data_IF_954262530611
#
_entry.id   IF_954262530611
#
_cell.length_a   1.000
_cell.length_b   1.000
_cell.length_c   1.000
_cell.angle_alpha   90.00
_cell.angle_beta   90.00
_cell.angle_gamma   90.00
#
_symmetry.space_group_name_H-M   'P 1'
#
loop_
_entity.id
_entity.type
_entity.pdbx_description
1 polymer ?
#
# COMPACT_ATOMS: atom_id res chain seq x y z
N UNK A 1 47.18 5.35 -51.16
CA UNK A 1 45.61 6.14 -51.15
C UNK A 1 44.58 5.49 -50.41
N UNK A 2 44.46 5.84 -49.30
CA UNK A 2 43.65 5.54 -48.14
C UNK A 2 42.34 5.15 -48.52
N UNK A 3 41.72 4.19 -48.53
CA UNK A 3 39.88 4.12 -48.87
C UNK A 3 39.41 3.16 -47.32
N UNK A 4 39.17 4.49 -46.60
CA UNK A 4 38.30 3.95 -45.78
C UNK A 4 36.99 3.71 -46.11
N UNK A 5 37.04 2.40 -45.57
CA UNK A 5 35.84 1.41 -45.51
C UNK A 5 34.79 2.14 -44.13
N UNK A 6 33.16 2.57 -44.14
CA UNK A 6 33.07 3.92 -43.19
C UNK A 6 31.98 2.38 -42.92
N UNK A 7 32.07 1.33 -41.91
CA UNK A 7 31.33 0.64 -41.13
C UNK A 7 30.45 1.60 -40.38
N UNK A 8 28.88 1.31 -40.53
CA UNK A 8 27.62 1.74 -39.88
C UNK A 8 27.27 1.12 -39.15
N UNK A 9 27.91 1.79 -37.69
CA UNK A 9 27.48 0.77 -36.21
C UNK A 9 26.09 0.95 -36.48
N UNK A 10 25.16 0.64 -36.84
CA UNK A 10 23.31 0.70 -36.51
C UNK A 10 23.61 0.51 -35.13
N UNK A 11 23.60 1.30 -34.33
CA UNK A 11 23.38 1.59 -33.06
C UNK A 11 21.81 1.20 -33.09
N UNK A 12 21.43 -0.23 -32.26
CA UNK A 12 20.23 -1.16 -32.20
C UNK A 12 19.38 -0.26 -31.13
N UNK A 13 18.55 0.68 -31.71
CA UNK A 13 17.49 1.34 -30.20
C UNK A 13 16.81 -0.09 -29.52
N UNK A 14 17.69 -0.04 -28.77
CA UNK A 14 17.56 -0.75 -27.84
C UNK A 14 15.55 -0.80 -26.82
N UNK A 15 15.07 -1.41 -27.19
CA UNK A 15 13.28 -1.32 -26.73
C UNK A 15 13.51 -1.17 -25.32
N UNK A 16 12.75 -0.38 -25.07
CA UNK A 16 12.39 0.24 -23.39
C UNK A 16 11.20 -1.08 -22.83
N UNK A 17 10.79 -1.92 -23.94
CA UNK A 17 10.07 -3.07 -23.30
C UNK A 17 10.58 -4.17 -23.43
N UNK A 18 11.61 -4.62 -23.43
CA UNK A 18 12.81 -5.67 -23.49
C UNK A 18 13.22 -5.88 -21.93
N UNK A 19 13.34 -7.07 -21.46
CA UNK A 19 13.89 -7.68 -20.07
C UNK A 19 15.77 -6.75 -19.85
N UNK A 20 16.06 -6.47 -19.11
CA UNK A 20 17.09 -5.84 -18.91
C UNK A 20 17.55 -6.19 -17.20
N UNK A 21 18.67 -6.34 -16.89
CA UNK A 21 19.11 -6.71 -15.78
C UNK A 21 20.43 -5.73 -15.09
N UNK A 22 20.17 -5.38 -13.58
CA UNK A 22 21.31 -4.37 -13.36
C UNK A 22 21.03 -4.62 -11.57
N UNK A 23 22.21 -4.43 -11.55
CA UNK A 23 22.85 -4.54 -10.00
C UNK A 23 22.44 -3.61 -9.38
N UNK A 24 21.60 -3.57 -7.79
CA UNK A 24 20.98 -2.63 -7.09
C UNK A 24 21.53 -3.21 -5.53
N UNK A 25 21.10 -1.86 -4.53
CA UNK A 25 21.46 -2.06 -3.22
C UNK A 25 19.99 -1.84 -2.57
N UNK A 26 20.19 -2.60 -1.18
CA UNK A 26 19.66 -1.97 -0.13
C UNK A 26 19.84 -0.70 0.58
N UNK A 27 19.99 0.47 -0.03
CA UNK A 27 20.66 1.59 0.49
C UNK A 27 19.47 2.59 0.32
N UNK A 28 18.32 2.92 1.33
CA UNK A 28 18.02 4.37 1.49
C UNK A 28 18.29 4.78 1.54
N UNK A 29 19.53 5.43 1.91
CA UNK A 29 19.96 6.63 2.24
C UNK A 29 19.73 7.58 1.17
N UNK A 30 19.44 7.12 -0.07
CA UNK A 30 19.61 7.34 -1.39
C UNK A 30 17.74 7.64 -1.83
N UNK A 31 16.99 7.14 -0.92
CA UNK A 31 15.36 7.57 -1.27
C UNK A 31 15.32 8.80 -0.12
N UNK A 32 14.26 9.70 -0.92
CA UNK A 32 14.21 11.13 -0.24
C UNK A 32 12.78 10.31 1.36
N UNK A 33 13.31 11.04 2.24
CA UNK A 33 12.07 11.05 3.31
C UNK A 33 10.94 10.70 3.20
N UNK A 34 9.87 11.67 2.60
CA UNK A 34 8.87 11.32 2.61
C UNK A 34 8.65 10.01 1.61
N UNK A 35 9.22 9.54 0.60
CA UNK A 35 9.22 8.46 -0.01
C UNK A 35 9.52 7.31 0.63
N UNK A 36 10.24 7.18 1.48
CA UNK A 36 10.98 6.28 2.53
C UNK A 36 9.47 5.95 2.97
N UNK A 37 8.96 7.35 3.79
CA UNK A 37 7.41 7.03 4.11
C UNK A 37 6.52 6.26 3.74
N UNK A 38 6.29 6.87 2.30
CA UNK A 38 5.28 6.33 1.45
C UNK A 38 5.77 4.20 1.24
N UNK A 39 6.86 4.12 1.19
CA UNK A 39 7.02 3.03 0.88
C UNK A 39 6.94 2.09 1.83
N UNK A 40 7.28 2.28 3.19
CA UNK A 40 7.05 1.41 4.35
C UNK A 40 5.52 0.83 4.63
N UNK A 41 5.11 2.06 4.15
CA UNK A 41 3.41 2.42 4.20
C UNK A 41 3.12 1.36 3.37
N UNK A 42 3.59 1.20 1.41
CA UNK A 42 3.09 0.13 0.80
C UNK A 42 4.16 -0.73 0.99
N UNK A 43 4.76 -1.33 1.85
CA UNK A 43 5.40 -2.78 2.19
C UNK A 43 4.38 -3.43 3.45
N UNK A 44 3.99 -2.46 4.29
CA UNK A 44 3.46 -2.51 5.13
C UNK A 44 2.06 -3.49 4.48
N UNK A 45 1.35 -2.73 3.61
CA UNK A 45 0.14 -3.02 2.49
C UNK A 45 0.22 -4.25 2.06
N UNK A 46 1.38 -4.33 1.73
CA UNK A 46 1.95 -6.28 0.50
C UNK A 46 2.37 -7.14 1.69
N UNK A 47 2.52 -7.04 2.30
CA UNK A 47 2.44 -7.59 3.80
C UNK A 47 1.38 -7.92 4.36
N UNK A 48 0.46 -6.92 4.77
CA UNK A 48 -0.67 -7.56 5.03
C UNK A 48 -1.76 -8.08 4.08
N UNK A 49 -1.52 -7.89 2.50
CA UNK A 49 -2.38 -8.79 1.25
C UNK A 49 -1.53 -10.40 1.81
N UNK A 50 -0.35 -10.66 2.13
CA UNK A 50 -0.05 -11.41 2.42
C UNK A 50 -0.49 -12.50 3.36
N UNK A 51 -0.57 -11.39 4.26
CA UNK A 51 -0.76 -12.06 5.78
C UNK A 51 -2.59 -12.82 5.73
N UNK A 52 -3.39 -12.02 5.33
CA UNK A 52 -4.84 -12.18 4.56
C UNK A 52 -4.94 -13.41 3.78
N UNK A 53 -4.07 -13.68 2.63
CA UNK A 53 -4.76 -14.53 2.13
C UNK A 53 -4.11 -15.53 2.62
N UNK A 54 -3.64 -15.71 3.93
CA UNK A 54 -2.86 -17.33 4.81
C UNK A 54 -4.33 -17.99 5.13
N UNK A 55 -4.79 -18.49 5.44
CA UNK A 55 -5.57 -19.54 6.21
C UNK A 55 -5.53 -18.93 7.42
N UNK A 56 -6.65 -18.60 8.10
CA UNK A 56 -6.52 -17.21 9.47
C UNK A 56 -6.05 -16.45 9.62
N UNK A 57 -5.01 -15.79 8.20
CA UNK A 57 -5.01 -14.68 8.50
C UNK A 57 -5.60 -12.96 8.90
N UNK A 58 -6.68 -13.26 9.27
CA UNK A 58 -7.89 -12.32 9.35
C UNK A 58 -7.83 -12.51 11.36
N UNK A 59 -7.20 -13.28 11.97
CA UNK A 59 -6.53 -13.41 13.53
C UNK A 59 -5.78 -12.64 13.95
N UNK A 60 -4.54 -11.98 13.21
CA UNK A 60 -3.51 -11.74 13.72
C UNK A 60 -3.57 -10.14 13.33
N UNK A 61 -3.88 -9.57 14.58
CA UNK A 61 -4.13 -7.49 14.26
C UNK A 61 -2.82 -7.30 13.84
N UNK A 62 -1.37 -7.74 14.34
CA UNK A 62 -0.26 -7.22 14.25
C UNK A 62 0.34 -7.72 12.86
N UNK A 63 1.11 -6.76 11.85
CA UNK A 63 1.98 -7.35 11.04
C UNK A 63 3.37 -7.34 11.17
N UNK A 64 3.77 -8.64 10.60
CA UNK A 64 4.98 -9.10 11.28
C UNK A 64 6.62 -7.89 10.68
N UNK A 65 6.99 -7.67 11.59
CA UNK A 65 7.80 -6.29 10.58
C UNK A 65 9.28 -6.74 9.56
N UNK A 66 9.43 -8.08 10.45
CA UNK A 66 10.00 -9.08 9.30
C UNK A 66 9.46 -9.15 7.59
N UNK A 67 8.62 -9.52 7.88
CA UNK A 67 7.32 -9.01 6.29
C UNK A 67 7.93 -7.60 5.74
N UNK A 68 7.34 -6.69 6.45
CA UNK A 68 7.45 -5.20 6.33
C UNK A 68 8.91 -4.71 5.66
N UNK A 69 10.05 -5.54 6.55
CA UNK A 69 11.01 -4.91 5.84
C UNK A 69 11.68 -5.60 4.76
N UNK A 70 10.96 -6.97 4.21
CA UNK A 70 11.58 -7.33 3.44
C UNK A 70 10.92 -6.93 2.10
N UNK A 71 9.61 -6.78 1.79
CA UNK A 71 9.16 -5.51 0.87
C UNK A 71 9.95 -4.09 0.86
N UNK A 72 9.83 -3.77 1.90
CA UNK A 72 10.64 -2.52 2.04
C UNK A 72 11.77 -2.13 1.09
N UNK A 73 12.50 -3.54 1.49
CA UNK A 73 14.00 -3.53 0.92
C UNK A 73 13.49 -3.86 -0.66
N UNK A 74 12.71 -4.80 -0.93
CA UNK A 74 12.84 -5.17 -2.06
C UNK A 74 11.99 -3.73 -3.60
N UNK A 75 11.37 -2.56 -2.61
CA UNK A 75 10.77 -1.56 -3.06
C UNK A 75 11.78 -0.41 -3.19
N UNK A 76 12.97 -0.56 -2.49
CA UNK A 76 14.16 0.44 -2.48
C UNK A 76 15.26 -0.28 -3.32
N UNK A 77 15.39 -1.54 -3.60
CA UNK A 77 16.06 -2.30 -4.60
C UNK A 77 15.60 -1.76 -6.26
N UNK A 78 14.17 -1.87 -6.60
CA UNK A 78 13.70 -1.08 -7.66
C UNK A 78 14.07 0.55 -7.63
N UNK A 79 13.70 1.16 -6.62
CA UNK A 79 14.42 2.08 -6.73
C UNK A 79 15.45 2.62 -6.82
N UNK A 80 16.58 1.85 -6.39
CA UNK A 80 17.61 1.92 -6.74
C UNK A 80 18.40 1.45 -7.89
N UNK A 81 17.65 0.98 -8.61
CA UNK A 81 17.83 0.10 -9.92
C UNK A 81 18.37 1.09 -10.88
N UNK A 82 19.41 2.05 -10.67
CA UNK A 82 19.71 2.92 -12.02
C UNK A 82 20.03 2.50 -13.24
N UNK A 83 19.45 2.92 -14.34
CA UNK A 83 19.49 2.30 -16.24
C UNK A 83 18.60 1.44 -16.16
N UNK A 84 17.66 1.38 -15.37
CA UNK A 84 16.56 0.54 -15.97
C UNK A 84 15.16 1.61 -16.21
N UNK A 85 14.77 2.17 -17.48
CA UNK A 85 14.12 3.25 -18.03
C UNK A 85 12.63 2.65 -17.35
N UNK A 86 12.34 1.50 -17.16
CA UNK A 86 11.29 1.19 -16.51
C UNK A 86 10.84 1.23 -14.55
N UNK A 87 12.26 1.64 -14.19
CA UNK A 87 12.22 1.95 -12.89
C UNK A 87 11.73 3.24 -13.02
N UNK A 88 12.40 4.51 -14.00
CA UNK A 88 12.24 5.84 -14.00
C UNK A 88 10.45 5.92 -14.16
N UNK A 89 9.74 4.46 -14.99
CA UNK A 89 8.71 5.30 -15.63
C UNK A 89 7.65 4.49 -14.22
N UNK A 90 7.97 3.68 -13.19
CA UNK A 90 7.53 3.27 -11.87
C UNK A 90 7.50 4.29 -10.81
N UNK A 91 8.46 4.80 -10.78
CA UNK A 91 8.96 5.96 -9.98
C UNK A 91 8.49 7.46 -9.99
N UNK A 92 9.25 7.51 -11.09
CA UNK A 92 8.93 9.03 -11.29
C UNK A 92 7.90 9.13 -12.48
N UNK A 93 7.89 9.09 -13.43
CA UNK A 93 6.56 9.27 -13.99
C UNK A 93 5.43 8.87 -13.86
N UNK A 94 5.04 7.90 -13.39
CA UNK A 94 3.46 7.44 -12.80
C UNK A 94 3.83 7.75 -11.14
N UNK A 95 4.49 7.76 -10.48
CA UNK A 95 4.76 7.57 -9.22
C UNK A 95 3.80 6.44 -8.36
N UNK A 96 3.77 5.34 -8.62
CA UNK A 96 2.91 4.32 -8.48
C UNK A 96 2.68 3.68 -7.13
N UNK A 97 2.40 4.04 -6.26
CA UNK A 97 2.14 3.17 -5.19
C UNK A 97 1.21 2.50 -4.93
N UNK A 98 1.19 1.49 -3.69
CA UNK A 98 -0.26 0.17 -3.00
C UNK A 98 -1.43 1.14 -3.19
N UNK A 99 -2.67 0.32 -3.94
CA UNK A 99 -3.77 1.00 -3.50
C UNK A 99 -3.97 1.00 -2.33
N UNK A 100 -5.28 1.84 -1.86
CA UNK A 100 -4.93 2.12 -0.51
C UNK A 100 -5.64 1.00 0.18
N UNK A 101 -6.12 0.05 -0.53
CA UNK A 101 -6.52 -1.71 0.37
C UNK A 101 -5.84 -2.47 0.02
N UNK A 102 -5.56 -3.26 1.65
CA UNK A 102 -6.52 -2.85 2.42
C UNK A 102 -6.03 -2.18 3.64
N UNK A 103 -6.89 -1.27 3.99
CA UNK A 103 -6.94 -0.58 5.27
C UNK A 103 -5.97 -0.93 6.38
N UNK A 104 -4.81 0.06 6.82
CA UNK A 104 -3.83 -0.58 7.63
C UNK A 104 -3.68 0.37 8.69
N UNK A 105 -4.71 1.65 9.34
CA UNK A 105 -4.53 2.91 9.80
C UNK A 105 -5.81 2.76 10.62
N UNK A 106 -6.96 3.56 9.94
CA UNK A 106 -8.16 3.80 10.14
C UNK A 106 -9.52 2.74 9.92
N UNK A 107 -9.90 2.30 11.01
CA UNK A 107 -11.26 2.25 11.93
C UNK A 107 -12.66 2.53 11.84
N UNK A 108 -13.43 2.36 10.99
CA UNK A 108 -14.97 3.24 11.22
C UNK A 108 -15.55 2.28 11.96
N UNK A 109 -16.14 3.50 12.98
CA UNK A 109 -17.33 2.83 14.26
C UNK A 109 -18.44 3.48 14.08
N UNK A 110 -19.39 2.86 13.81
CA UNK A 110 -21.30 3.29 13.84
C UNK A 110 -21.66 2.77 15.57
N UNK A 111 -21.64 3.93 15.86
CA UNK A 111 -22.03 3.42 17.75
C UNK A 111 -23.30 4.55 17.83
N UNK A 112 -24.22 4.16 18.95
CA UNK A 112 -25.08 4.71 19.48
C UNK A 112 -24.56 5.92 20.41
N UNK A 113 -25.41 7.24 19.88
CA UNK A 113 -24.57 8.34 20.36
C UNK A 113 -25.12 8.76 21.86
N UNK A 114 -25.88 7.78 22.13
CA UNK A 114 -26.56 8.48 23.80
C UNK A 114 -25.71 7.59 24.71
N UNK A 115 -24.61 6.41 24.15
CA UNK A 115 -24.02 5.91 25.03
C UNK A 115 -22.75 6.83 25.84
N UNK A 116 -22.63 6.67 26.95
CA UNK A 116 -21.90 7.69 27.84
C UNK A 116 -20.59 7.09 27.57
N UNK A 117 -19.60 6.23 26.98
CA UNK A 117 -18.52 6.01 26.40
C UNK A 117 -18.48 6.53 25.28
N UNK A 118 -19.16 6.71 24.54
CA UNK A 118 -18.92 7.41 23.02
C UNK A 118 -18.98 8.65 22.78
N UNK A 119 -19.75 9.38 24.03
CA UNK A 119 -19.80 10.80 24.35
C UNK A 119 -18.51 11.62 24.84
N UNK A 120 -17.87 10.73 25.84
CA UNK A 120 -16.59 10.99 26.24
C UNK A 120 -15.53 10.61 25.03
N UNK A 121 -15.83 9.61 24.60
CA UNK A 121 -14.66 9.87 23.17
C UNK A 121 -14.59 10.72 22.31
N UNK A 122 -15.75 11.00 21.81
CA UNK A 122 -15.69 12.04 21.16
C UNK A 122 -15.69 12.93 21.09
N UNK A 123 -15.76 13.68 22.82
CA UNK A 123 -15.03 14.61 22.83
C UNK A 123 -13.73 14.92 24.00
N UNK A 124 -12.72 13.96 23.50
CA UNK A 124 -11.64 13.71 23.96
C UNK A 124 -11.43 13.51 25.50
N UNK A 125 -12.56 12.75 26.26
CA UNK A 125 -12.62 12.53 27.64
C UNK A 125 -12.09 11.03 27.61
N UNK A 126 -10.89 10.82 28.00
CA UNK A 126 -10.39 9.54 28.13
C UNK A 126 -9.66 9.10 29.41
N UNK A 127 -9.88 8.46 30.28
CA UNK A 127 -10.64 7.21 29.64
C UNK A 127 -12.00 7.15 29.66
N UNK A 128 -12.30 6.55 28.43
CA UNK A 128 -14.33 6.87 27.98
C UNK A 128 -15.07 6.53 29.05
N UNK A 129 -14.61 5.58 29.92
CA UNK A 129 -15.49 4.48 31.28
C UNK A 129 -15.78 3.81 30.64
N UNK A 130 -15.54 3.13 29.42
CA UNK A 130 -16.43 1.71 29.05
C UNK A 130 -14.52 0.91 29.24
N UNK A 131 -14.54 0.23 29.81
CA UNK A 131 -13.01 -0.71 30.23
C UNK A 131 -12.35 -1.76 28.63
N UNK A 132 -13.44 -1.86 28.83
CA UNK A 132 -13.47 -2.65 27.24
C UNK A 132 -12.76 -1.94 26.30
N UNK A 133 -13.44 -0.88 26.19
CA UNK A 133 -13.31 0.14 24.95
C UNK A 133 -11.84 0.75 25.05
N UNK A 134 -11.91 1.72 26.42
CA UNK A 134 -9.95 1.84 26.78
C UNK A 134 -9.08 1.32 26.39
N UNK A 135 -9.48 -0.15 27.20
CA UNK A 135 -8.24 -1.14 26.74
C UNK A 135 -7.88 -1.33 25.00
N UNK A 136 -8.91 -1.41 24.40
CA UNK A 136 -8.70 -1.68 22.77
C UNK A 136 -8.04 0.02 22.80
N UNK A 137 -8.51 1.28 22.94
CA UNK A 137 -7.44 2.44 22.52
C UNK A 137 -6.37 2.03 22.86
N UNK A 138 -6.36 1.93 23.97
CA UNK A 138 -4.56 1.58 25.10
C UNK A 138 -3.50 0.53 23.98
N UNK A 139 -4.27 -0.39 24.12
CA UNK A 139 -3.39 -1.85 23.61
C UNK A 139 -3.16 -1.55 22.24
N UNK A 140 -3.79 -0.91 21.24
CA UNK A 140 -3.99 -0.46 20.07
C UNK A 140 -3.21 0.87 19.37
N UNK A 141 -3.45 1.83 20.50
CA UNK A 141 -2.83 3.56 20.49
C UNK A 141 -3.48 4.12 19.35
N UNK A 142 -5.44 3.44 19.67
CA UNK A 142 -6.08 4.20 18.71
C UNK A 142 -6.79 5.83 18.99
N UNK A 143 -6.73 6.78 18.31
CA UNK A 143 -6.58 8.17 18.45
C UNK A 143 -8.03 8.71 17.47
N UNK A 144 -8.94 9.40 18.15
CA UNK A 144 -9.84 9.70 17.53
C UNK A 144 -9.79 10.62 16.94
N UNK A 145 -9.95 10.01 14.92
CA UNK A 145 -9.36 10.63 13.76
C UNK A 145 -10.38 11.91 13.19
N UNK A 146 -12.00 11.24 13.11
CA UNK A 146 -12.95 12.35 12.99
C UNK A 146 -14.43 11.39 13.30
N UNK A 147 -15.44 12.36 13.30
CA UNK A 147 -16.52 12.15 13.87
C UNK A 147 -17.80 13.12 13.21
N UNK A 148 -19.09 12.12 13.45
CA UNK A 148 -19.90 12.39 12.39
C UNK A 148 -21.18 12.11 12.79
N UNK A 149 -22.17 12.85 13.61
CA UNK A 149 -23.33 12.78 13.98
C UNK A 149 -24.17 12.26 12.86
N UNK A 150 -24.75 10.75 12.79
CA UNK A 150 -26.35 10.75 12.07
C UNK A 150 -27.46 11.49 12.41
N UNK A 151 -27.85 12.99 11.14
CA UNK A 151 -28.75 13.77 11.69
C UNK A 151 -30.28 12.90 11.69
N UNK A 152 -29.89 11.80 11.27
CA UNK A 152 -31.57 10.95 10.92
C UNK A 152 -31.69 9.92 12.30
N UNK A 153 -30.44 9.66 12.73
CA UNK A 153 -30.63 8.48 13.42
C UNK A 153 -30.08 8.73 15.13
N UNK A 154 -30.25 8.38 16.14
CA UNK A 154 -29.33 8.67 17.10
C UNK A 154 -27.70 7.83 17.39
N UNK A 155 -27.37 7.96 15.96
CA UNK A 155 -26.19 7.26 15.90
C UNK A 155 -24.82 8.39 15.37
N UNK A 156 -23.88 7.73 15.76
CA UNK A 156 -22.24 8.59 15.48
C UNK A 156 -21.25 8.10 14.74
N UNK A 157 -21.08 8.03 14.00
CA UNK A 157 -19.77 7.94 12.92
C UNK A 157 -18.58 8.47 13.20
N UNK A 158 -17.77 7.11 14.38
CA UNK A 158 -16.53 7.15 14.77
C UNK A 158 -15.23 7.04 13.65
N UNK A 159 -14.39 7.78 13.42
CA UNK A 159 -13.27 6.89 12.86
C UNK A 159 -11.86 6.91 13.89
N UNK A 160 -11.33 5.84 14.33
CA UNK A 160 -10.13 5.64 15.03
C UNK A 160 -9.18 5.31 14.14
N UNK A 161 -8.07 6.34 14.47
CA UNK A 161 -6.50 5.87 13.70
C UNK A 161 -5.76 5.77 14.59
N UNK A 162 -5.09 4.35 14.43
CA UNK A 162 -4.24 3.72 14.71
C UNK A 162 -2.64 4.60 14.53
N UNK A 163 -1.77 4.32 15.08
CA UNK A 163 -0.27 5.08 15.23
C UNK A 163 0.34 4.30 14.27
N UNK A 164 0.39 2.53 14.58
CA UNK A 164 0.95 1.53 14.27
C UNK A 164 0.22 0.91 12.95
N UNK A 165 1.11 0.06 11.74
CA UNK A 165 0.43 0.04 10.94
C UNK A 165 -0.06 -1.62 11.50
N UNK A 166 -1.87 -1.46 11.04
CA UNK A 166 -2.12 -2.71 11.47
C UNK A 166 -3.04 -3.92 10.53
N UNK A 167 -3.39 -5.04 11.01
CA UNK A 167 -4.38 -5.45 10.20
C UNK A 167 -5.62 -4.69 10.71
N UNK A 168 -6.03 -3.66 10.22
CA UNK A 168 -8.00 -3.12 10.96
C UNK A 168 -8.65 -4.03 10.44
N UNK A 169 -8.99 -4.75 9.10
CA UNK A 169 -9.97 -6.15 9.33
C UNK A 169 -10.16 -7.31 10.44
N UNK A 170 -8.73 -7.31 11.13
CA UNK A 170 -8.47 -8.12 12.21
C UNK A 170 -9.32 -7.73 13.51
N UNK A 171 -8.67 -6.23 13.44
CA UNK A 171 -9.24 -5.16 14.49
C UNK A 171 -10.37 -5.15 15.18
N UNK A 172 -11.29 -4.98 13.71
CA UNK A 172 -13.26 -4.77 13.76
C UNK A 172 -13.50 -5.96 14.41
N UNK A 173 -13.14 -6.73 14.80
CA UNK A 173 -13.84 -7.79 15.11
C UNK A 173 -13.45 -7.91 16.94
N UNK A 174 -12.59 -6.89 17.62
CA UNK A 174 -12.71 -6.92 19.00
C UNK A 174 -13.76 -5.67 19.58
N UNK A 175 -14.51 -5.13 18.61
CA UNK A 175 -15.36 -3.97 18.92
C UNK A 175 -17.08 -4.80 18.43
N UNK A 176 -17.15 -5.72 17.61
CA UNK A 176 -17.83 -6.48 18.14
C UNK A 176 -18.54 -7.09 19.48
N UNK A 177 -20.37 -6.84 19.46
CA UNK A 177 -20.64 -7.37 21.00
C UNK A 177 -20.51 -5.99 22.09
N UNK A 178 -19.93 -5.30 21.71
CA UNK A 178 -19.77 -3.76 22.83
C UNK A 178 -20.27 -3.51 22.58
N UNK A 179 -20.88 -2.89 24.13
CA UNK A 179 -22.51 -2.44 24.34
C UNK A 179 -22.48 -1.01 23.68
N UNK A 180 -23.77 -0.49 22.20
CA UNK A 180 -23.68 0.62 21.62
C UNK A 180 -22.88 0.59 20.20
N UNK A 181 -22.60 -0.48 20.01
CA UNK A 181 -21.42 -0.76 18.74
C UNK A 181 -22.92 -1.17 17.92
N UNK A 182 -23.11 -0.53 16.77
CA UNK A 182 -23.66 -0.99 15.61
C UNK A 182 -23.10 -1.58 14.63
N UNK A 183 -21.97 -0.83 14.04
CA UNK A 183 -21.10 -0.87 12.89
C UNK A 183 -19.35 -1.13 13.28
N UNK A 184 -18.71 -2.15 12.53
CA UNK A 184 -17.46 -1.66 12.67
C UNK A 184 -17.23 -2.01 11.00
N UNK A 185 -15.82 -1.47 10.71
CA UNK A 185 -15.08 -1.97 9.32
C UNK A 185 -13.96 -0.76 9.55
N UNK A 186 -12.86 -1.47 8.54
CA UNK A 186 -11.77 -0.01 7.93
C UNK A 186 -12.45 0.20 7.34
N UNK A 187 -11.83 1.72 7.46
CA UNK A 187 -12.04 2.84 6.64
C UNK A 187 -11.36 3.32 5.23
N UNK A 188 -11.84 2.13 4.77
CA UNK A 188 -11.14 2.08 3.49
C UNK A 188 -11.68 2.85 2.21
N UNK A 189 -10.91 2.76 1.13
CA UNK A 189 -11.20 3.52 0.29
C UNK A 189 -11.67 2.70 -1.20
N UNK A 190 -12.76 2.61 -1.32
CA UNK A 190 -13.95 2.11 -2.56
C UNK A 190 -13.30 2.27 -3.99
N UNK A 191 -13.46 0.92 -4.94
CA UNK A 191 -12.37 1.71 -6.41
C UNK A 191 -11.61 0.69 -6.55
N UNK A 192 -10.38 1.27 -7.52
CA UNK A 192 -8.98 1.08 -8.18
C UNK A 192 -8.62 1.74 -8.61
N UNK A 193 -7.21 1.86 -8.89
CA UNK A 193 -6.11 2.38 -9.60
C UNK A 193 -4.97 1.88 -9.84
N UNK A 194 -3.79 3.00 -9.38
CA UNK A 194 -2.27 2.50 -9.14
C UNK A 194 -2.12 1.42 -7.96
N UNK A 195 -1.36 0.32 -8.51
CA UNK A 195 -0.98 -0.49 -7.60
C UNK A 195 0.09 -1.67 -7.53
N UNK A 196 0.28 -1.82 -6.22
CA UNK A 196 1.88 -2.55 -6.50
C UNK A 196 1.71 -4.15 -5.71
N UNK A 197 1.45 -5.48 -6.47
CA UNK A 197 1.20 -6.05 -6.09
C UNK A 197 2.56 -7.02 -6.07
N UNK A 198 2.69 -8.32 -5.14
CA UNK A 198 4.05 -9.07 -4.93
C UNK A 198 3.67 -10.79 -4.60
N UNK A 199 4.76 -11.25 -5.28
CA UNK A 199 4.63 -12.75 -5.19
C UNK A 199 5.43 -12.82 -4.47
N UNK A 200 5.70 -13.49 -3.60
CA UNK A 200 7.15 -14.27 -2.45
C UNK A 200 7.41 -15.31 -3.02
N UNK A 201 8.18 -15.12 -3.96
CA UNK A 201 9.10 -16.37 -4.45
C UNK A 201 10.36 -16.02 -4.48
N UNK A 202 11.06 -17.14 -4.68
CA UNK A 202 13.00 -16.69 -4.83
C UNK A 202 12.96 -16.87 -6.64
N UNK A 203 13.13 -15.68 -7.31
CA UNK A 203 13.48 -13.96 -6.55
C UNK A 203 11.94 -13.50 -6.47
N UNK A 204 11.76 -12.39 -5.86
CA UNK A 204 10.51 -11.62 -4.95
C UNK A 204 10.11 -10.98 -6.55
N UNK A 205 8.95 -11.54 -6.60
CA UNK A 205 8.53 -10.60 -8.11
C UNK A 205 7.66 -9.46 -7.73
N UNK A 206 7.49 -7.91 -8.13
CA UNK A 206 6.95 -7.15 -7.58
C UNK A 206 5.91 -6.18 -9.05
N UNK A 207 5.18 -6.56 -9.13
CA UNK A 207 3.71 -6.47 -10.52
C UNK A 207 3.86 -4.72 -9.95
N UNK A 208 4.12 -3.85 -10.18
CA UNK A 208 3.71 -2.07 -10.81
C UNK A 208 2.88 -1.96 -11.37
N UNK A 209 1.66 -1.59 -11.29
CA UNK A 209 0.80 -1.28 -12.53
C UNK A 209 0.08 0.56 -12.23
N UNK A 210 -0.27 0.62 -13.32
CA UNK A 210 -1.12 2.11 -13.53
C UNK A 210 -2.64 1.66 -13.84
N UNK A 211 -3.29 1.93 -13.29
CA UNK A 211 -4.54 2.18 -13.65
C UNK A 211 -5.51 3.46 -14.32
N UNK A 212 -6.13 3.41 -15.30
CA UNK A 212 -6.45 4.74 -16.19
C UNK A 212 -7.98 4.39 -16.71
N UNK A 213 -9.10 5.27 -16.81
CA UNK A 213 -10.94 5.76 -17.14
C UNK A 213 -11.39 5.50 -16.11
N UNK A 214 -12.19 4.45 -16.12
CA UNK A 214 -13.30 4.37 -14.69
C UNK A 214 -12.81 3.41 -13.69
N UNK A 215 -11.65 4.26 -12.84
CA UNK A 215 -11.17 3.72 -11.99
C UNK A 215 -12.28 3.56 -10.68
N UNK A 216 -13.31 3.99 -10.19
CA UNK A 216 -14.13 4.20 -9.54
C UNK A 216 -14.89 2.61 -9.50
N UNK A 217 -15.21 2.14 -11.00
CA UNK A 217 -15.77 0.88 -11.00
C UNK A 217 -14.95 -0.20 -11.58
N UNK A 218 -13.35 -0.18 -11.10
CA UNK A 218 -12.66 -0.55 -11.72
C UNK A 218 -12.13 0.06 -12.95
N UNK A 219 -10.70 -0.05 -12.74
CA UNK A 219 -10.05 0.52 -13.69
C UNK A 219 -10.28 0.08 -15.34
N UNK A 220 -10.68 0.99 -16.86
CA UNK A 220 -10.62 0.13 -17.92
C UNK A 220 -9.46 0.00 -18.38
N UNK A 221 -8.28 0.72 -18.43
CA UNK A 221 -7.07 0.54 -18.83
C UNK A 221 -6.30 -0.15 -17.73
N UNK A 222 -5.22 -1.49 -18.05
CA UNK A 222 -4.40 -1.24 -16.77
C UNK A 222 -2.83 -1.59 -17.49
N UNK A 223 -2.32 -1.04 -17.25
CA UNK A 223 -0.38 -1.07 -17.78
C UNK A 223 0.08 -1.64 -16.18
N UNK A 224 1.11 -2.53 -16.49
CA UNK A 224 1.59 -3.71 -16.01
C UNK A 224 3.52 -3.59 -15.98
N UNK A 225 4.03 -3.46 -14.91
CA UNK A 225 5.41 -3.20 -14.76
C UNK A 225 5.97 -4.38 -14.41
N UNK A 226 7.05 -5.46 -14.46
CA UNK A 226 7.07 -6.75 -13.86
C UNK A 226 8.82 -6.59 -13.14
N UNK A 227 9.15 -6.72 -12.33
CA UNK A 227 10.35 -6.68 -12.20
C UNK A 227 10.48 -8.21 -11.00
N UNK A 228 12.08 -8.70 -11.15
CA UNK A 228 12.50 -9.41 -10.31
C UNK A 228 13.07 -9.07 -9.25
N UNK A 229 13.57 -9.61 -8.37
CA UNK A 229 14.34 -8.79 -7.28
C UNK A 229 14.90 -10.13 -6.49
N UNK A 230 16.78 -10.12 -6.64
CA UNK A 230 17.08 -11.23 -5.85
C UNK A 230 17.60 -10.99 -4.93
N UNK A 231 17.89 -11.37 -3.88
CA UNK A 231 18.54 -11.22 -2.72
C UNK A 231 19.66 -11.16 -2.96
N UNK A 232 20.78 -11.53 -3.76
CA UNK A 232 22.04 -11.07 -3.96
C UNK A 232 22.26 -9.09 -4.57
N UNK A 233 20.68 -8.54 -4.63
CA UNK A 233 20.92 -7.10 -5.45
C UNK A 233 20.71 -7.44 -6.80
N UNK A 234 20.20 -8.41 -7.44
CA UNK A 234 20.25 -8.17 -8.67
C UNK A 234 18.82 -7.73 -9.15
N UNK A 235 18.10 -6.74 -9.96
CA UNK A 235 17.10 -6.57 -9.94
C UNK A 235 16.77 -6.43 -11.42
N UNK A 236 16.09 -7.29 -12.12
CA UNK A 236 15.47 -7.99 -13.33
C UNK A 236 14.38 -7.35 -13.73
N UNK A 237 13.99 -6.26 -14.70
CA UNK A 237 12.66 -6.04 -15.47
C UNK A 237 12.67 -6.90 -16.58
N UNK A 238 11.52 -7.78 -16.07
CA UNK A 238 11.08 -8.91 -17.00
C UNK A 238 10.11 -8.45 -18.10
N UNK A 239 10.00 -6.92 -18.33
CA UNK A 239 8.80 -6.48 -19.15
C UNK A 239 7.97 -5.54 -18.76
N UNK A 240 6.52 -5.65 -19.67
CA UNK A 240 5.78 -4.55 -19.06
C UNK A 240 4.52 -5.36 -20.25
N UNK A 241 3.33 -5.24 -19.32
CA UNK A 241 2.18 -6.23 -20.09
C UNK A 241 0.50 -5.14 -20.22
N UNK A 242 -0.37 -5.56 -20.50
CA UNK A 242 -1.53 -4.97 -20.28
C UNK A 242 -1.78 -4.22 -21.45
N UNK A 243 -2.92 -3.21 -21.01
CA UNK A 243 -2.89 -2.11 -22.12
C UNK A 243 -1.89 -1.43 -22.36
N UNK A 244 -1.95 -0.72 -23.52
CA UNK A 244 -0.69 0.57 -23.48
C UNK A 244 -0.71 1.78 -22.71
N UNK A 245 0.30 2.60 -22.42
CA UNK A 245 0.65 3.01 -21.35
C UNK A 245 0.10 4.50 -21.21
N UNK A 246 -0.64 4.94 -20.42
CA UNK A 246 -1.68 6.27 -21.05
C UNK A 246 -0.81 7.18 -20.67
N UNK A 247 -1.19 8.32 -21.27
CA UNK A 247 -0.29 9.36 -21.68
C UNK A 247 -0.59 9.96 -20.30
N UNK A 248 0.85 10.82 -20.06
CA UNK A 248 0.86 11.60 -18.50
C UNK A 248 0.15 12.69 -18.54
N UNK A 249 -0.62 12.63 -17.45
CA UNK A 249 -1.57 14.34 -17.24
C UNK A 249 -2.86 13.39 -18.21
N UNK A 250 -3.28 11.93 -18.21
CA UNK A 250 -4.99 11.86 -18.45
C UNK A 250 -4.99 10.85 -17.08
N UNK A 251 -6.50 11.20 -16.28
CA UNK A 251 -7.10 10.70 -15.34
C UNK A 251 -7.11 8.67 -15.98
#
# INVERSE_FOLDING_TARGET
MCGLTLVAALGACADPAAPRTVRSFVNDSRVPDELRILYREDAARLALRELQARPGGYGDIAITAELIDTYYAALVQVFNADGLGARDTVVDVYSIHTFGQPETHRLLLQAAADQEWVQRLVNGELPTGNAHVDRLLEDYGLSLDWKYPLSTSNEMLIVLRSAATLNIAALEHLFEGIAGIRYSEPDGMGGDGNDIRVSRADPILLDYSVGYGDCPAGCIGRRFYHFAVHEDGTVEYLGASGSPPPQPGQP
#
